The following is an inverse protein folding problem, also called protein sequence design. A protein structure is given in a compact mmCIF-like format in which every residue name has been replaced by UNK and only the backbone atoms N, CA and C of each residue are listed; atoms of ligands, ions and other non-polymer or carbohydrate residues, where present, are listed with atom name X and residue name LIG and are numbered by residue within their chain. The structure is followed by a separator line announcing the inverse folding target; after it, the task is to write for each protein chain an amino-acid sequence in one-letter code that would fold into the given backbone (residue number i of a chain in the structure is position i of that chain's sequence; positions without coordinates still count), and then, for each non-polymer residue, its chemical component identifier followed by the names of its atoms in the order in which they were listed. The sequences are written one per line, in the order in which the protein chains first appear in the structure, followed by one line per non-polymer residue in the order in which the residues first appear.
data_IF_666285213947
#
_entry.id   IF_666285213947
#
_cell.length_a   1.000
_cell.length_b   1.000
_cell.length_c   1.000
_cell.angle_alpha   90.00
_cell.angle_beta   90.00
_cell.angle_gamma   90.00
#
_symmetry.space_group_name_H-M   'P 1'
#
loop_
_entity.id
_entity.type
_entity.pdbx_description
1 polymer ?
#
# COMPACT_ATOMS: atom_id res chain seq x y z
N UNK A 1 14.38 -24.71 14.06
CA UNK A 1 13.90 -23.79 14.62
C UNK A 1 13.69 -22.35 14.60
N UNK A 2 14.63 -21.37 13.82
CA UNK A 2 14.92 -20.35 13.47
C UNK A 2 13.68 -19.80 12.15
N UNK A 3 13.35 -21.08 11.56
CA UNK A 3 12.18 -21.26 10.10
C UNK A 3 10.96 -21.29 10.80
N UNK A 4 10.87 -22.47 11.53
CA UNK A 4 9.62 -23.22 11.78
C UNK A 4 9.09 -22.26 12.88
N UNK A 5 9.92 -21.59 13.77
CA UNK A 5 9.21 -21.23 15.10
C UNK A 5 8.51 -22.23 16.18
N UNK A 6 9.10 -23.60 15.63
CA UNK A 6 8.51 -24.99 16.37
C UNK A 6 8.94 -25.27 17.57
N UNK A 7 8.73 -25.70 18.11
CA UNK A 7 9.02 -25.66 20.17
C UNK A 7 10.11 -27.16 19.81
N UNK A 8 11.00 -27.29 20.59
CA UNK A 8 12.10 -28.28 20.66
C UNK A 8 11.20 -29.62 20.92
N UNK A 9 10.49 -29.83 21.67
CA UNK A 9 9.25 -31.38 21.43
C UNK A 9 8.95 -31.78 20.28
N UNK A 10 8.69 -30.61 19.52
CA UNK A 10 8.18 -30.72 18.43
C UNK A 10 8.62 -31.13 17.22
N UNK A 11 9.98 -30.23 17.28
CA UNK A 11 11.39 -30.99 16.40
C UNK A 11 11.73 -32.31 16.32
N UNK A 12 11.86 -32.37 17.62
CA UNK A 12 12.53 -33.51 18.53
C UNK A 12 11.52 -34.56 18.08
N UNK A 13 10.46 -34.35 17.75
CA UNK A 13 9.44 -35.24 17.32
C UNK A 13 9.22 -35.96 16.03
N UNK A 14 10.10 -35.10 14.78
CA UNK A 14 9.85 -35.41 13.43
C UNK A 14 10.21 -36.29 12.79
N UNK A 15 9.18 -36.93 11.84
CA UNK A 15 9.51 -38.29 11.30
C UNK A 15 9.87 -37.47 9.64
N UNK A 16 10.50 -38.63 9.01
CA UNK A 16 10.78 -37.92 7.63
C UNK A 16 9.78 -37.93 6.34
N UNK A 17 8.35 -38.67 7.33
CA UNK A 17 7.19 -38.42 5.75
C UNK A 17 6.53 -37.13 6.72
N UNK A 18 7.01 -36.22 7.90
CA UNK A 18 6.27 -35.35 8.03
C UNK A 18 6.58 -33.92 7.25
N UNK A 19 7.84 -34.19 6.47
CA UNK A 19 8.12 -33.41 5.73
C UNK A 19 7.49 -33.65 4.36
N UNK A 20 6.84 -32.52 3.59
CA UNK A 20 6.05 -32.68 2.39
C UNK A 20 7.36 -31.54 1.44
N UNK A 21 7.65 -32.12 0.12
CA UNK A 21 8.57 -31.03 -0.33
C UNK A 21 7.13 -30.68 -2.06
N UNK A 22 7.21 -29.80 -2.07
CA UNK A 22 6.24 -28.73 -2.87
C UNK A 22 7.36 -28.07 -3.98
N UNK A 23 6.85 -28.01 -5.16
CA UNK A 23 8.03 -26.57 -6.07
C UNK A 23 8.17 -25.30 -5.17
N UNK A 24 7.09 -24.80 -4.63
CA UNK A 24 7.25 -23.37 -3.99
C UNK A 24 7.39 -23.45 -2.85
N UNK A 25 7.16 -24.57 -2.08
CA UNK A 25 7.06 -24.88 -0.86
C UNK A 25 7.42 -26.00 0.39
N UNK A 26 7.91 -25.92 1.27
CA UNK A 26 8.08 -27.38 1.61
C UNK A 26 7.37 -27.24 3.26
N UNK A 27 6.14 -28.29 3.33
CA UNK A 27 5.79 -28.09 4.68
C UNK A 27 6.27 -29.32 5.44
N UNK A 28 6.09 -28.77 6.90
CA UNK A 28 6.11 -29.31 8.23
C UNK A 28 4.72 -29.69 8.79
N UNK A 29 4.95 -31.24 8.95
CA UNK A 29 3.75 -31.47 9.52
C UNK A 29 4.07 -31.88 11.36
N UNK A 30 3.44 -30.85 12.20
CA UNK A 30 3.95 -31.18 13.44
C UNK A 30 2.56 -31.86 13.90
N UNK A 31 2.68 -33.10 13.61
CA UNK A 31 1.78 -34.28 14.27
C UNK A 31 2.07 -34.25 16.02
N UNK A 32 2.88 -33.70 17.07
CA UNK A 32 2.64 -33.87 18.33
C UNK A 32 3.08 -32.13 18.82
N UNK A 33 2.33 -31.76 19.49
CA UNK A 33 2.23 -30.43 20.30
C UNK A 33 1.90 -30.55 21.57
N UNK A 34 2.00 -29.75 22.55
CA UNK A 34 1.19 -29.29 23.52
C UNK A 34 -0.24 -28.66 23.35
N UNK A 35 -0.29 -27.79 21.99
CA UNK A 35 -1.46 -27.10 21.86
C UNK A 35 -2.34 -27.39 20.51
N UNK A 36 -1.55 -27.29 19.29
CA UNK A 36 -2.17 -27.05 18.35
C UNK A 36 -1.34 -28.06 17.25
N UNK A 37 -1.90 -29.67 16.71
CA UNK A 37 -1.33 -30.07 16.05
C UNK A 37 -1.44 -29.12 14.46
N UNK A 38 -1.05 -28.75 13.72
CA UNK A 38 -0.54 -27.93 12.44
C UNK A 38 0.58 -28.57 11.39
N UNK A 39 0.08 -27.54 10.03
CA UNK A 39 1.13 -28.30 8.82
C UNK A 39 2.30 -26.67 9.04
N UNK A 40 3.22 -26.45 8.80
CA UNK A 40 3.94 -25.50 8.84
C UNK A 40 4.49 -25.18 7.78
N UNK A 41 4.46 -23.72 6.55
CA UNK A 41 4.70 -23.98 5.36
C UNK A 41 6.12 -23.16 5.68
N UNK A 42 7.25 -23.72 5.28
CA UNK A 42 8.58 -23.17 4.69
C UNK A 42 8.59 -22.78 3.36
N UNK A 43 8.59 -21.64 3.39
CA UNK A 43 8.51 -20.55 1.63
C UNK A 43 10.08 -20.13 1.85
N UNK A 44 10.42 -19.95 0.48
CA UNK A 44 12.05 -19.44 0.45
C UNK A 44 11.64 -17.95 0.73
N UNK A 45 12.09 -17.34 1.52
CA UNK A 45 12.09 -15.45 1.79
C UNK A 45 13.47 -14.91 1.34
N UNK A 46 13.36 -13.83 0.47
CA UNK A 46 14.77 -13.50 0.37
C UNK A 46 15.26 -12.42 1.07
N UNK A 47 14.83 -11.69 1.85
CA UNK A 47 14.69 -10.73 2.95
C UNK A 47 15.22 -11.71 3.59
N UNK A 48 14.48 -12.75 4.68
CA UNK A 48 15.23 -13.53 5.54
C UNK A 48 16.34 -14.55 5.37
N UNK A 49 17.64 -14.36 5.69
CA UNK A 49 18.64 -15.04 5.37
C UNK A 49 19.06 -16.22 6.15
N UNK A 50 18.21 -16.53 7.25
CA UNK A 50 17.82 -17.68 7.73
C UNK A 50 16.65 -18.58 7.26
N UNK A 51 15.68 -18.12 6.62
CA UNK A 51 14.58 -18.94 5.73
C UNK A 51 15.21 -18.47 4.05
N UNK A 52 16.36 -18.13 3.46
CA UNK A 52 16.99 -18.68 2.14
C UNK A 52 16.85 -20.00 1.51
N UNK A 53 16.14 -20.36 1.46
CA UNK A 53 15.65 -21.57 0.68
C UNK A 53 15.70 -22.87 2.08
N UNK A 54 14.59 -23.69 2.40
CA UNK A 54 14.88 -25.14 2.75
C UNK A 54 15.93 -25.98 2.10
N UNK A 55 16.79 -25.72 1.63
CA UNK A 55 18.12 -26.00 0.37
C UNK A 55 18.63 -27.27 1.57
N UNK A 56 18.99 -26.85 2.91
CA UNK A 56 19.84 -27.67 3.84
C UNK A 56 18.76 -28.89 3.59
N UNK A 57 17.42 -28.60 4.14
CA UNK A 57 16.50 -29.91 4.85
C UNK A 57 16.10 -30.25 3.23
N UNK A 58 15.96 -30.04 2.07
CA UNK A 58 16.07 -30.98 1.20
C UNK A 58 17.50 -31.36 0.86
N UNK A 59 18.09 -31.28 0.94
CA UNK A 59 19.53 -32.04 0.45
C UNK A 59 19.98 -33.10 1.86
N UNK A 60 19.31 -32.80 2.93
CA UNK A 60 19.58 -33.58 4.15
C UNK A 60 18.29 -35.14 3.53
N UNK A 61 17.06 -34.30 3.36
CA UNK A 61 16.38 -35.87 3.06
C UNK A 61 16.65 -36.68 2.14
N UNK A 62 18.26 -35.97 1.18
CA UNK A 62 18.29 -36.54 -0.40
C UNK A 62 19.62 -37.70 0.40
N UNK A 63 19.89 -36.81 1.14
CA UNK A 63 21.18 -37.50 2.19
C UNK A 63 20.43 -39.10 3.03
N UNK A 64 19.26 -38.55 3.62
CA UNK A 64 18.68 -39.86 3.63
C UNK A 64 18.47 -41.31 3.18
N UNK A 65 18.12 -40.43 2.00
CA UNK A 65 17.93 -42.05 0.71
C UNK A 65 16.64 -42.52 1.03
N UNK A 66 16.17 -43.59 1.04
CA UNK A 66 15.14 -44.30 0.61
C UNK A 66 14.49 -45.19 2.27
N UNK A 67 14.52 -43.71 2.86
CA UNK A 67 14.13 -43.94 4.51
C UNK A 67 13.00 -44.03 4.93
N UNK A 68 12.34 -44.95 5.50
CA UNK A 68 10.92 -44.78 5.89
C UNK A 68 10.20 -44.07 6.05
N UNK A 69 8.94 -43.57 5.99
CA UNK A 69 8.31 -42.08 6.51
C UNK A 69 8.13 -42.23 7.73
N UNK A 70 8.28 -43.21 9.13
CA UNK A 70 8.22 -43.33 10.34
C UNK A 70 9.03 -43.14 10.88
N UNK A 71 10.29 -43.28 10.35
CA UNK A 71 11.89 -42.73 10.53
C UNK A 71 12.36 -41.48 10.88
N UNK A 72 12.81 -41.56 12.51
CA UNK A 72 13.18 -40.11 12.86
C UNK A 72 13.65 -39.00 11.92
N UNK A 73 13.16 -37.75 11.55
CA UNK A 73 13.90 -37.24 10.93
C UNK A 73 15.51 -36.65 11.36
N UNK A 74 15.54 -36.35 12.59
CA UNK A 74 16.88 -36.48 13.08
C UNK A 74 17.12 -37.61 14.13
N UNK A 75 18.38 -38.14 13.71
CA UNK A 75 19.15 -38.98 14.60
C UNK A 75 20.44 -38.52 15.21
N UNK A 76 20.92 -39.26 15.83
CA UNK A 76 22.19 -39.35 16.80
C UNK A 76 23.14 -40.12 15.72
N UNK A 77 24.87 -39.76 16.34
CA UNK A 77 25.90 -40.58 15.49
C UNK A 77 25.55 -41.93 15.94
N UNK A 78 24.80 -42.29 16.98
CA UNK A 78 24.79 -43.74 17.17
C UNK A 78 23.53 -44.48 16.58
N UNK A 79 22.74 -43.50 15.79
CA UNK A 79 21.57 -44.12 15.15
C UNK A 79 20.02 -43.51 16.40
N UNK A 80 19.10 -43.89 15.76
CA UNK A 80 17.85 -43.94 16.65
C UNK A 80 18.07 -41.85 16.78
N UNK A 81 16.36 -41.81 17.40
CA UNK A 81 15.72 -40.23 17.44
C UNK A 81 17.04 -39.35 18.08
N UNK A 82 17.44 -38.05 17.65
CA UNK A 82 18.19 -37.23 18.87
C UNK A 82 17.81 -36.84 20.18
N UNK A 83 17.95 -37.31 21.01
CA UNK A 83 17.82 -36.50 22.47
C UNK A 83 17.93 -34.85 22.62
N UNK A 84 16.90 -35.16 23.49
CA UNK A 84 17.17 -33.61 23.79
C UNK A 84 18.40 -32.92 24.71
N UNK A 85 19.61 -33.49 24.88
CA UNK A 85 20.61 -33.18 25.06
C UNK A 85 21.53 -32.98 23.84
N UNK A 86 21.37 -33.78 23.34
CA UNK A 86 22.29 -34.02 21.65
C UNK A 86 22.01 -32.56 21.18
N UNK A 87 20.83 -32.24 21.06
CA UNK A 87 20.07 -30.72 20.59
C UNK A 87 20.94 -29.72 21.05
N UNK A 88 20.64 -29.27 22.49
CA UNK A 88 21.68 -28.40 23.50
C UNK A 88 23.53 -28.64 22.81
N UNK A 89 23.54 -29.72 23.21
CA UNK A 89 24.83 -29.65 22.76
C UNK A 89 25.91 -29.38 21.12
N UNK A 90 24.79 -29.63 20.50
CA UNK A 90 24.72 -28.96 19.46
C UNK A 90 24.78 -27.71 19.30
N UNK A 91 23.78 -27.04 19.95
CA UNK A 91 23.26 -25.56 19.95
C UNK A 91 24.78 -24.91 20.87
N UNK A 92 25.22 -25.68 21.82
CA UNK A 92 26.05 -25.15 22.67
C UNK A 92 28.03 -25.34 21.94
N UNK A 93 28.15 -25.96 21.25
CA UNK A 93 28.94 -26.34 20.18
C UNK A 93 28.88 -24.92 19.14
N UNK A 94 27.66 -24.69 18.38
CA UNK A 94 27.50 -23.75 17.79
C UNK A 94 28.02 -22.32 18.45
N UNK A 95 27.26 -22.11 19.44
CA UNK A 95 28.22 -21.29 20.93
C UNK A 95 29.37 -20.65 20.79
N UNK A 96 30.16 -22.03 20.92
CA UNK A 96 31.61 -21.29 21.06
C UNK A 96 32.06 -21.13 19.61
N UNK A 97 31.63 -21.28 18.41
CA UNK A 97 32.34 -21.25 17.29
C UNK A 97 31.56 -19.56 16.61
N UNK A 98 30.78 -19.16 17.17
CA UNK A 98 29.54 -17.65 16.93
C UNK A 98 30.39 -16.70 17.42
N UNK A 99 30.64 -15.76 17.41
CA UNK A 99 31.17 -14.68 18.23
C UNK A 99 29.98 -13.63 18.66
N UNK A 100 28.76 -14.36 19.32
CA UNK A 100 27.54 -13.44 19.73
C UNK A 100 27.45 -13.70 21.47
N UNK A 101 27.24 -12.40 21.58
CA UNK A 101 27.22 -12.05 23.59
C UNK A 101 26.06 -13.06 23.93
N UNK A 102 25.47 -13.86 23.09
CA UNK A 102 23.87 -14.64 23.85
C UNK A 102 23.86 -15.87 23.45
N UNK A 103 23.41 -16.43 24.74
CA UNK A 103 23.60 -17.69 24.64
C UNK A 103 22.04 -18.38 23.66
N UNK A 104 22.56 -19.17 22.49
CA UNK A 104 21.82 -19.50 22.29
C UNK A 104 20.67 -20.60 22.54
N UNK A 105 19.82 -20.70 22.72
CA UNK A 105 18.74 -22.32 22.99
C UNK A 105 17.78 -22.09 21.71
N UNK A 106 17.18 -23.43 21.83
CA UNK A 106 16.01 -23.62 21.00
C UNK A 106 14.44 -22.96 21.30
N UNK A 107 14.41 -22.45 22.65
CA UNK A 107 13.55 -21.26 22.97
C UNK A 107 14.17 -19.54 22.56
N UNK A 108 15.00 -19.35 22.67
CA UNK A 108 15.68 -18.06 21.85
C UNK A 108 14.96 -18.23 20.48
N UNK A 109 15.54 -19.37 19.56
CA UNK A 109 15.00 -19.17 18.11
C UNK A 109 13.92 -18.96 17.80
N UNK A 110 13.21 -19.95 18.65
CA UNK A 110 11.36 -19.92 18.61
C UNK A 110 11.46 -18.26 18.94
N UNK A 111 11.94 -17.83 19.65
CA UNK A 111 11.86 -15.85 19.81
C UNK A 111 11.91 -15.34 18.87
N UNK A 112 13.39 -15.64 18.98
CA UNK A 112 13.81 -14.83 17.53
C UNK A 112 12.78 -15.09 16.26
N UNK A 113 12.24 -16.52 16.26
CA UNK A 113 11.34 -16.67 14.94
C UNK A 113 10.40 -15.59 15.01
N UNK A 114 9.21 -15.55 16.20
CA UNK A 114 8.43 -15.24 16.51
C UNK A 114 8.09 -13.79 16.53
N UNK A 115 9.48 -13.22 16.88
CA UNK A 115 9.63 -11.80 16.79
C UNK A 115 9.75 -11.12 14.87
N UNK A 116 10.43 -12.19 14.34
CA UNK A 116 10.46 -11.32 13.16
C UNK A 116 9.04 -11.45 12.29
N UNK A 117 8.56 -13.14 12.20
CA UNK A 117 7.00 -12.94 12.33
C UNK A 117 6.37 -12.01 12.64
N UNK A 118 6.12 -11.34 13.52
CA UNK A 118 5.10 -10.41 13.97
C UNK A 118 5.53 -9.27 13.42
N UNK A 119 6.41 -8.96 13.02
CA UNK A 119 6.74 -7.39 11.49
C UNK A 119 5.87 -7.56 10.21
N UNK A 120 5.30 -9.40 10.02
CA UNK A 120 5.60 -9.21 8.91
C UNK A 120 3.97 -10.14 8.70
N UNK A 121 3.38 -10.75 9.81
CA UNK A 121 2.27 -11.66 9.80
C UNK A 121 1.21 -10.96 10.49
N UNK A 122 -0.32 -11.12 10.57
CA UNK A 122 -1.05 -11.09 11.24
C UNK A 122 -1.45 -12.06 12.40
N UNK A 123 -2.07 -11.15 13.42
CA UNK A 123 -1.92 -12.35 14.49
C UNK A 123 -2.18 -13.19 14.55
N UNK A 124 -3.69 -14.14 13.65
CA UNK A 124 -4.56 -15.30 13.11
C UNK A 124 -3.47 -15.99 12.35
N UNK A 125 -2.01 -15.60 11.49
CA UNK A 125 -1.25 -16.06 10.87
C UNK A 125 -0.10 -17.01 11.79
N UNK A 126 0.14 -15.64 12.65
CA UNK A 126 0.98 -16.19 14.26
C UNK A 126 0.50 -17.29 14.62
N UNK A 127 -1.03 -17.14 15.24
CA UNK A 127 -1.33 -18.04 16.01
C UNK A 127 -1.65 -19.53 15.03
N UNK A 128 -2.00 -19.53 13.49
CA UNK A 128 -1.67 -20.65 12.73
C UNK A 128 -0.45 -21.57 12.49
N UNK A 129 0.48 -20.64 12.75
CA UNK A 129 2.11 -21.04 12.29
C UNK A 129 2.87 -21.64 13.65
N UNK A 130 2.25 -20.81 14.89
CA UNK A 130 2.94 -21.03 16.28
C UNK A 130 2.23 -22.20 16.77
N UNK A 131 1.23 -22.33 16.61
CA UNK A 131 -0.35 -23.42 17.01
C UNK A 131 0.09 -22.21 18.88
N UNK A 132 -0.39 -21.06 18.84
CA UNK A 132 -0.98 -20.54 19.73
C UNK A 132 -2.76 -19.95 19.33
N UNK A 133 -3.33 -19.90 20.56
CA UNK A 133 -4.42 -19.51 20.51
C UNK A 133 -4.80 -17.63 20.59
N UNK A 134 -5.58 -17.30 19.77
CA UNK A 134 -6.10 -16.25 18.76
C UNK A 134 -6.51 -15.40 20.07
N UNK A 135 -5.98 -14.11 20.40
CA UNK A 135 -6.15 -13.47 21.30
C UNK A 135 -5.39 -13.91 22.62
N UNK A 136 -4.46 -14.59 22.89
CA UNK A 136 -3.54 -15.00 23.90
C UNK A 136 -2.53 -13.91 24.51
N UNK A 137 -2.19 -14.05 25.58
CA UNK A 137 -0.96 -13.01 25.83
C UNK A 137 0.38 -13.77 25.19
N UNK A 138 0.08 -15.18 24.71
CA UNK A 138 1.61 -15.95 24.14
C UNK A 138 1.13 -15.12 22.48
N UNK A 139 0.63 -14.82 22.05
CA UNK A 139 0.59 -13.94 20.98
C UNK A 139 1.06 -12.57 20.62
N UNK A 140 -0.08 -11.98 22.09
CA UNK A 140 0.09 -10.20 21.51
C UNK A 140 1.68 -9.73 21.75
N UNK A 141 2.56 -10.62 22.58
CA UNK A 141 4.30 -10.56 22.79
C UNK A 141 4.91 -9.92 21.43
N UNK A 142 3.84 -10.40 20.36
CA UNK A 142 4.65 -10.50 19.59
C UNK A 142 3.79 -9.23 18.08
N UNK A 143 2.69 -8.98 18.57
CA UNK A 143 1.63 -8.17 17.42
C UNK A 143 1.88 -7.00 18.43
N UNK A 144 3.03 -6.23 18.48
CA UNK A 144 3.03 -4.94 18.68
C UNK A 144 4.37 -4.71 17.50
N UNK A 145 3.99 -3.49 17.12
CA UNK A 145 4.42 -2.75 15.36
C UNK A 145 4.45 -0.99 16.08
N UNK A 146 5.76 -0.39 15.88
CA UNK A 146 5.36 0.59 15.42
C UNK A 146 4.81 1.13 14.76
N UNK A 147 4.03 2.45 14.31
CA UNK A 147 3.83 3.17 12.70
C UNK A 147 4.44 3.00 11.98
N UNK A 148 6.10 3.31 11.84
CA UNK A 148 7.04 3.02 10.96
C UNK A 148 7.21 1.67 10.33
N UNK A 149 7.21 0.46 11.42
CA UNK A 149 6.93 -0.65 10.51
C UNK A 149 5.69 -1.16 10.02
N UNK A 150 4.22 -0.42 10.27
CA UNK A 150 3.33 -0.31 9.83
C UNK A 150 3.31 0.27 8.15
N UNK A 151 3.77 1.56 7.91
CA UNK A 151 4.41 1.91 6.95
C UNK A 151 5.09 1.18 5.96
N UNK A 152 6.09 0.80 6.51
CA UNK A 152 7.34 -0.21 5.64
C UNK A 152 6.42 -1.92 5.10
N UNK A 153 5.44 -1.79 6.30
CA UNK A 153 4.75 -3.18 5.56
C UNK A 153 3.58 -2.83 4.16
N UNK A 154 2.85 -1.56 4.69
CA UNK A 154 1.99 -0.95 3.54
C UNK A 154 2.78 -0.48 2.32
N UNK A 155 4.17 -0.31 2.48
CA UNK A 155 5.03 -0.14 1.27
C UNK A 155 5.18 -1.34 0.49
N UNK A 156 5.52 -2.05 1.29
CA UNK A 156 6.22 -3.59 0.49
C UNK A 156 4.75 -4.29 -0.03
N UNK A 157 3.49 -4.36 0.61
CA UNK A 157 2.24 -4.63 0.22
C UNK A 157 1.37 -4.05 -1.32
N UNK A 158 2.00 -2.86 -1.31
CA UNK A 158 1.78 -2.25 -3.08
C UNK A 158 3.24 -2.60 -3.59
N UNK A 159 3.96 -3.47 -3.38
CA UNK A 159 4.78 -4.00 -4.52
C UNK A 159 5.92 -2.79 -4.76
N UNK A 160 6.27 -1.26 -3.97
CA UNK A 160 6.84 -0.58 -4.10
C UNK A 160 8.23 -0.91 -2.93
N UNK A 161 9.33 -0.41 -3.51
CA UNK A 161 10.36 -0.01 -2.34
C UNK A 161 10.20 1.21 -1.82
N UNK A 162 11.05 1.17 -0.54
CA UNK A 162 11.03 2.33 0.27
C UNK A 162 11.96 3.46 -0.38
N UNK A 163 12.87 2.91 -1.57
CA UNK A 163 13.18 4.01 -2.05
C UNK A 163 12.78 4.54 -3.67
N UNK A 164 11.72 4.16 -3.74
CA UNK A 164 10.45 4.25 -4.69
C UNK A 164 9.67 5.51 -4.16
N UNK A 165 9.23 5.01 -2.99
CA UNK A 165 8.27 6.49 -2.47
C UNK A 165 9.62 7.40 -1.80
N UNK A 166 10.46 7.66 -1.52
CA UNK A 166 11.41 8.21 -1.45
C UNK A 166 11.83 8.91 -2.76
N UNK A 167 11.87 8.67 -3.68
CA UNK A 167 12.01 9.46 -5.31
C UNK A 167 10.69 10.04 -5.69
N UNK A 168 10.62 11.13 -4.66
CA UNK A 168 10.09 12.11 -5.29
C UNK A 168 9.36 12.77 -6.67
N UNK A 169 8.59 13.37 -6.93
CA UNK A 169 8.11 14.55 -8.26
C UNK A 169 9.39 14.98 -8.48
N UNK A 170 9.78 14.49 -9.60
CA UNK A 170 11.19 15.90 -10.20
C UNK A 170 10.27 16.84 -11.27
N UNK A 171 10.73 18.25 -10.75
CA UNK A 171 9.80 19.13 -11.35
C UNK A 171 10.32 19.30 -12.61
N UNK A 172 9.85 19.60 -13.81
CA UNK A 172 10.25 20.01 -14.90
C UNK A 172 10.46 21.47 -15.26
N UNK A 173 10.66 22.01 -14.85
CA UNK A 173 11.03 23.33 -14.97
C UNK A 173 12.70 23.48 -14.11
N UNK A 174 12.92 23.13 -12.94
CA UNK A 174 13.88 23.49 -12.07
C UNK A 174 14.73 22.27 -11.61
N UNK A 175 14.09 20.80 -11.81
CA UNK A 175 14.63 19.36 -11.92
C UNK A 175 14.83 19.68 -10.03
N UNK A 176 13.85 20.13 -9.17
CA UNK A 176 13.67 20.00 -7.82
C UNK A 176 13.20 18.67 -7.56
N UNK A 177 13.47 18.30 -6.70
CA UNK A 177 12.47 16.56 -6.00
C UNK A 177 11.56 17.29 -4.99
N UNK A 178 10.60 17.14 -5.25
CA UNK A 178 9.23 17.37 -4.64
C UNK A 178 8.71 15.82 -4.10
N UNK A 179 8.30 16.32 -2.57
CA UNK A 179 7.05 14.76 -1.90
C UNK A 179 6.47 14.05 -3.63
N UNK A 180 6.04 13.02 -3.17
CA UNK A 180 5.03 12.24 -4.18
C UNK A 180 4.02 12.98 -4.42
N UNK A 181 3.28 13.41 -3.04
CA UNK A 181 2.04 14.31 -3.12
C UNK A 181 2.15 15.75 -3.41
N UNK A 182 3.65 16.53 -3.94
CA UNK A 182 3.23 17.52 -3.91
C UNK A 182 2.70 17.87 -5.16
N UNK A 183 1.40 18.84 -5.32
CA UNK A 183 0.92 19.19 -6.44
C UNK A 183 1.61 20.59 -7.05
N UNK A 184 2.65 21.19 -6.18
CA UNK A 184 3.33 22.66 -6.46
C UNK A 184 4.61 22.40 -6.17
N UNK A 185 5.78 22.72 -7.00
CA UNK A 185 7.03 22.58 -6.82
C UNK A 185 7.46 23.55 -5.56
N UNK A 186 8.27 23.09 -4.65
CA UNK A 186 8.94 24.00 -3.36
C UNK A 186 9.43 24.80 -3.49
N UNK A 187 10.30 24.96 -4.77
CA UNK A 187 11.47 25.72 -5.04
C UNK A 187 11.19 27.05 -6.04
N UNK A 188 10.20 26.60 -7.54
CA UNK A 188 9.77 27.35 -8.07
C UNK A 188 8.60 27.40 -8.30
N UNK A 189 7.68 26.58 -7.57
CA UNK A 189 6.16 26.72 -7.76
C UNK A 189 5.48 26.40 -8.64
N UNK A 190 6.41 25.57 -9.76
CA UNK A 190 5.27 25.09 -10.97
C UNK A 190 4.44 23.96 -10.08
N UNK A 191 3.27 23.81 -11.11
CA UNK A 191 2.31 22.69 -10.79
C UNK A 191 3.22 21.63 -11.34
N UNK A 192 2.92 20.12 -10.38
CA UNK A 192 3.31 19.06 -10.96
C UNK A 192 2.71 18.09 -11.07
N UNK A 193 0.77 18.34 -10.53
CA UNK A 193 0.29 17.87 -11.22
C UNK A 193 -0.67 17.83 -12.73
N UNK A 194 0.29 17.61 -13.67
CA UNK A 194 -0.27 18.35 -15.04
C UNK A 194 -1.64 17.54 -15.32
N UNK A 195 -2.28 16.49 -14.60
CA UNK A 195 -3.91 16.36 -15.35
C UNK A 195 -4.99 17.56 -14.22
N UNK A 196 -4.60 17.77 -12.68
CA UNK A 196 -5.57 19.28 -12.94
C UNK A 196 -5.27 20.60 -13.46
N UNK A 197 -3.76 20.80 -13.69
CA UNK A 197 -3.28 21.70 -14.77
C UNK A 197 -4.47 21.30 -16.46
N UNK A 198 -4.42 20.85 -17.12
CA UNK A 198 -5.17 20.63 -18.15
C UNK A 198 -6.40 20.93 -17.92
N UNK A 199 -6.89 19.85 -16.48
CA UNK A 199 -8.39 20.33 -16.58
C UNK A 199 -9.17 21.92 -16.22
N UNK A 200 -8.19 22.58 -15.86
CA UNK A 200 -8.30 23.96 -15.28
C UNK A 200 -8.13 24.58 -16.36
N UNK A 201 -7.16 24.58 -17.40
CA UNK A 201 -6.93 24.91 -18.53
C UNK A 201 -8.49 25.39 -19.50
N UNK A 202 -8.84 23.78 -19.16
CA UNK A 202 -9.86 23.33 -19.97
C UNK A 202 -11.25 24.46 -19.97
N UNK A 203 -11.09 24.38 -18.70
CA UNK A 203 -12.44 25.19 -17.76
C UNK A 203 -12.26 26.43 -18.24
N UNK A 204 -10.94 27.26 -17.75
CA UNK A 204 -10.76 28.53 -18.22
C UNK A 204 -10.76 28.95 -19.96
N UNK A 205 -10.53 28.16 -20.72
CA UNK A 205 -11.25 27.97 -22.34
C UNK A 205 -12.40 28.10 -22.60
N UNK A 206 -13.51 27.08 -21.72
CA UNK A 206 -14.68 27.19 -21.51
C UNK A 206 -15.45 28.59 -21.03
N UNK A 207 -15.05 29.25 -19.97
CA UNK A 207 -15.18 30.60 -19.72
C UNK A 207 -14.62 31.42 -20.63
N UNK A 208 -13.78 31.42 -21.16
CA UNK A 208 -13.50 32.92 -22.04
C UNK A 208 -14.21 32.37 -23.50
N UNK A 209 -14.85 31.47 -23.66
CA UNK A 209 -15.84 31.41 -24.93
C UNK A 209 -16.86 32.01 -24.40
N UNK A 210 -17.63 31.59 -23.56
CA UNK A 210 -18.83 31.84 -23.06
C UNK A 210 -19.31 33.10 -22.77
N UNK A 211 -17.71 33.86 -22.07
CA UNK A 211 -17.26 35.96 -21.99
C UNK A 211 -17.42 36.06 -23.47
N UNK A 212 -16.77 35.49 -24.55
CA UNK A 212 -17.38 36.57 -26.08
C UNK A 212 -18.72 36.29 -26.08
N UNK A 213 -18.87 35.05 -26.38
CA UNK A 213 -20.61 35.52 -26.57
C UNK A 213 -21.35 36.06 -25.88
N UNK A 214 -21.30 36.19 -24.47
CA UNK A 214 -22.28 37.30 -24.01
C UNK A 214 -22.06 38.61 -23.98
N UNK A 215 -20.55 38.92 -24.67
CA UNK A 215 -20.20 40.16 -25.03
C UNK A 215 -20.68 40.34 -26.58
N UNK A 216 -20.42 39.34 -26.85
CA UNK A 216 -21.38 39.73 -28.64
C UNK A 216 -22.89 39.73 -28.20
N UNK A 217 -23.60 39.56 -27.64
CA UNK A 217 -24.73 40.05 -26.80
C UNK A 217 -25.41 40.98 -26.75
N UNK A 218 -24.50 41.45 -25.82
CA UNK A 218 -24.44 42.35 -25.11
C UNK A 218 -24.44 43.38 -26.22
N UNK A 219 -23.30 43.50 -27.11
CA UNK A 219 -23.26 44.66 -28.38
C UNK A 219 -24.54 44.76 -28.99
N UNK A 220 -24.99 43.86 -29.46
CA UNK A 220 -26.38 42.94 -30.31
C UNK A 220 -27.36 44.25 -29.40
N UNK A 221 -27.62 43.85 -28.70
CA UNK A 221 -28.53 44.32 -27.42
C UNK A 221 -28.64 46.37 -27.36
N UNK A 222 -26.97 46.41 -27.06
CA UNK A 222 -27.06 47.71 -27.25
C UNK A 222 -27.21 48.89 -28.39
N UNK A 223 -27.25 47.78 -29.43
CA UNK A 223 -27.22 48.44 -30.73
C UNK A 223 -28.23 48.62 -31.32
N UNK A 224 -29.56 47.75 -30.49
CA UNK A 224 -30.75 47.61 -30.61
C UNK A 224 -31.63 48.50 -29.98
N UNK A 225 -31.12 48.88 -28.54
CA UNK A 225 -31.71 49.90 -27.72
C UNK A 225 -31.44 51.32 -28.26
N UNK A 226 -30.11 51.49 -28.49
CA UNK A 226 -29.76 52.63 -29.51
C UNK A 226 -30.62 53.14 -30.52
N UNK A 227 -31.04 52.01 -31.24
CA UNK A 227 -31.95 52.02 -32.86
C UNK A 227 -33.80 52.14 -32.10
N UNK A 228 -34.46 51.40 -30.96
CA UNK A 228 -35.18 52.18 -30.23
C UNK A 228 -35.60 53.21 -29.61
N UNK A 229 -34.20 53.87 -28.99
CA UNK A 229 -34.59 55.04 -28.50
C UNK A 229 -34.84 55.96 -30.02
N UNK A 230 -34.16 55.75 -30.74
CA UNK A 230 -34.20 56.45 -32.23
C UNK A 230 -35.62 56.85 -32.58
N UNK A 231 -36.41 55.53 -32.76
CA UNK A 231 -37.70 55.35 -33.28
C UNK A 231 -38.34 55.98 -31.93
N UNK A 232 -38.28 55.81 -30.36
CA UNK A 232 -38.75 56.47 -29.83
C UNK A 232 -38.62 57.92 -29.88
N UNK A 233 -37.68 58.85 -30.26
CA UNK A 233 -37.57 60.21 -30.19
C UNK A 233 -38.35 60.61 -31.87
N UNK A 234 -38.29 60.05 -32.56
CA UNK A 234 -39.32 60.09 -33.97
C UNK A 234 -40.55 59.94 -33.73
N UNK A 235 -41.07 59.31 -33.00
CA UNK A 235 -42.66 58.97 -32.89
C UNK A 235 -43.35 59.75 -32.00
N UNK A 236 -42.46 60.47 -30.94
CA UNK A 236 -41.87 61.76 -30.28
C UNK A 236 -42.83 63.01 -31.04
N UNK A 237 -41.88 62.93 -32.07
CA UNK A 237 -41.60 64.39 -32.70
C UNK A 237 -42.74 64.19 -34.09
N UNK A 238 -43.20 63.23 -34.30
CA UNK A 238 -44.25 62.97 -35.45
C UNK A 238 -45.30 63.50 -34.23
N UNK A 239 -45.65 63.07 -33.55
CA UNK A 239 -46.94 62.80 -32.48
C UNK A 239 -47.31 64.51 -32.32
N UNK A 240 -45.86 65.39 -31.78
CA UNK A 240 -45.50 66.67 -31.66
C UNK A 240 -46.60 67.46 -32.97
N UNK A 241 -45.75 67.01 -34.07
CA UNK A 241 -46.29 67.80 -35.59
C UNK A 241 -47.92 67.63 -35.47
N UNK A 242 -48.53 66.01 -34.70
CA UNK A 242 -50.19 65.64 -35.12
C UNK A 242 -50.60 67.09 -34.32
N UNK A 243 -50.63 66.68 -32.78
CA UNK A 243 -50.67 67.82 -32.39
C UNK A 243 -51.01 68.98 -32.94
N UNK A 244 -50.14 70.01 -32.96
CA UNK A 244 -49.68 71.12 -33.56
C UNK A 244 -50.82 71.04 -34.70
N UNK A 245 -50.81 70.46 -35.44
CA UNK A 245 -51.79 70.63 -36.57
C UNK A 245 -53.38 70.40 -36.39
N UNK A 246 -53.66 69.65 -34.90
CA UNK A 246 -55.22 69.35 -34.66
C UNK A 246 -55.65 70.82 -34.17
N UNK A 247 -54.29 70.93 -33.22
CA UNK A 247 -54.85 72.25 -32.07
C UNK A 247 -54.70 73.81 -33.24
N UNK A 248 -54.21 73.89 -34.18
CA UNK A 248 -54.42 74.82 -35.07
C UNK A 248 -55.65 74.39 -36.30
N UNK A 249 -56.25 73.22 -36.50
CA UNK A 249 -57.38 73.33 -37.14
C UNK A 249 -58.96 73.86 -36.17
N UNK A 250 -58.64 73.54 -35.15
CA UNK A 250 -59.70 73.48 -33.82
C UNK A 250 -59.56 75.14 -33.65
N UNK A 251 -58.50 75.95 -33.13
CA UNK A 251 -58.63 77.37 -33.89
C UNK A 251 -59.39 78.05 -35.27
N UNK A 252 -59.40 77.42 -36.15
CA UNK A 252 -59.91 77.81 -37.54
C UNK A 252 -61.47 77.48 -37.19
N UNK A 253 -61.97 76.48 -36.33
CA UNK A 253 -63.19 76.14 -36.79
C UNK A 253 -64.35 76.76 -35.25
N UNK A 254 -63.37 77.88 -34.75
CA UNK A 254 -64.26 78.55 -33.61
C UNK A 254 -64.32 80.03 -34.33
N UNK A 255 -63.06 80.27 -35.33
CA UNK A 255 -64.09 82.15 -35.91
C UNK A 255 -64.61 82.16 -37.07
N UNK A 256 -65.28 80.89 -37.24
CA UNK A 256 -66.85 81.01 -37.99
C UNK A 256 -68.05 80.67 -37.42
#
# INVERSE_FOLDING_TARGET
FIVTGARRSEILNLNLGDIKIDPDVVWVNVRVSKTKIRKIPVVPNKDNPAARFPKYLVQWLKYCGDTKPNEPLFTSSKGGRIKKSGIYDKIEWMNQHVKLNVKLTPHIYRHTAATYDGANLNEAMLCEKYGWILGSNMVRRYCHFSTKQLVAQMIRQAGLKEEEIKQGKICPRCGETNNINAEICRKCQQILDYKKLMDEVEKNKKQTVEFEKLRGDYDTLKTSMEKMQKQLADISLHRQEMVAKEVDEIKRNKTG
#
